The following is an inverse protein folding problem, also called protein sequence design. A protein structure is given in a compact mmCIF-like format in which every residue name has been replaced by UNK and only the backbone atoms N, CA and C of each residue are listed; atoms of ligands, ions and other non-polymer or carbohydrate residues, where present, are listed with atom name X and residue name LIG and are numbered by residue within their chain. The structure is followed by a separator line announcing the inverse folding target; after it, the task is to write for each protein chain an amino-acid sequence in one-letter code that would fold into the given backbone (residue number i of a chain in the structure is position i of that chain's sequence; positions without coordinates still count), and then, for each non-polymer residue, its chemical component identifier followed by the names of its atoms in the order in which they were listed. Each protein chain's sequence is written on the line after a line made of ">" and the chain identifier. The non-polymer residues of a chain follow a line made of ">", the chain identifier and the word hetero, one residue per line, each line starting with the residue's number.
data_IF_457392993114
#
_entry.id   IF_457392993114
#
_cell.length_a   1.000
_cell.length_b   1.000
_cell.length_c   1.000
_cell.angle_alpha   90.00
_cell.angle_beta   90.00
_cell.angle_gamma   90.00
#
_symmetry.space_group_name_H-M   'P 1'
#
loop_
_entity.id
_entity.type
_entity.pdbx_description
1 polymer ?
#
# COMPACT_ATOMS: atom_id res chain seq x y z
N UNK A 1 -45.74 -54.75 -76.25
CA UNK A 1 -44.90 -55.36 -75.04
C UNK A 1 -43.79 -54.40 -75.14
N UNK A 2 -43.53 -53.19 -73.94
CA UNK A 2 -42.36 -52.31 -73.98
C UNK A 2 -42.10 -51.96 -72.68
N UNK A 3 -41.04 -52.36 -72.56
CA UNK A 3 -40.62 -51.72 -70.90
C UNK A 3 -40.47 -50.74 -70.65
N UNK A 4 -40.46 -49.54 -69.81
CA UNK A 4 -39.94 -48.20 -69.40
C UNK A 4 -38.53 -48.19 -68.38
N UNK A 5 -38.06 -47.53 -68.41
CA UNK A 5 -36.72 -47.43 -67.83
C UNK A 5 -37.10 -46.15 -66.49
N UNK A 6 -36.74 -47.06 -65.27
CA UNK A 6 -36.73 -46.27 -63.84
C UNK A 6 -35.52 -44.73 -64.14
N UNK A 7 -35.53 -43.94 -64.05
CA UNK A 7 -34.81 -42.72 -63.81
C UNK A 7 -34.99 -42.78 -62.44
N UNK A 8 -33.75 -43.00 -61.36
CA UNK A 8 -33.46 -42.60 -60.38
C UNK A 8 -32.71 -40.84 -60.40
N UNK A 9 -33.42 -40.42 -59.87
CA UNK A 9 -32.91 -38.82 -59.41
C UNK A 9 -31.92 -39.01 -57.99
N UNK A 10 -30.64 -38.77 -57.79
CA UNK A 10 -29.85 -37.76 -56.57
C UNK A 10 -30.36 -37.13 -56.11
N UNK A 11 -30.75 -36.69 -55.31
CA UNK A 11 -30.31 -35.71 -54.81
C UNK A 11 -29.34 -35.10 -53.87
N UNK A 12 -28.76 -34.50 -54.15
CA UNK A 12 -27.14 -34.43 -53.29
C UNK A 12 -27.32 -33.04 -52.37
N UNK A 13 -27.57 -32.71 -51.42
CA UNK A 13 -27.66 -31.80 -50.33
C UNK A 13 -26.22 -31.92 -49.98
N UNK A 14 -26.29 -30.55 -50.20
CA UNK A 14 -24.83 -30.04 -49.72
C UNK A 14 -25.37 -29.10 -48.38
N UNK A 15 -24.57 -29.77 -47.52
CA UNK A 15 -24.57 -29.03 -46.39
C UNK A 15 -23.55 -27.77 -46.30
N UNK A 16 -23.63 -26.97 -46.42
CA UNK A 16 -23.23 -25.63 -45.98
C UNK A 16 -22.98 -25.41 -43.96
N UNK A 17 -21.85 -25.74 -44.19
CA UNK A 17 -21.38 -25.76 -43.10
C UNK A 17 -20.66 -24.04 -42.76
N UNK A 18 -21.75 -23.02 -42.09
CA UNK A 18 -21.05 -21.63 -41.99
C UNK A 18 -20.42 -21.77 -40.94
N UNK A 19 -19.58 -22.06 -40.56
CA UNK A 19 -18.60 -21.63 -39.69
C UNK A 19 -18.43 -20.18 -39.10
N UNK A 20 -19.42 -19.41 -38.17
CA UNK A 20 -19.65 -18.71 -37.25
C UNK A 20 -18.24 -18.44 -36.64
N UNK A 21 -17.48 -17.47 -37.00
CA UNK A 21 -16.23 -16.85 -36.46
C UNK A 21 -16.99 -15.68 -35.55
N UNK A 22 -17.16 -16.13 -34.13
CA UNK A 22 -17.22 -15.20 -32.74
C UNK A 22 -15.96 -14.36 -32.72
N UNK A 23 -16.11 -12.78 -32.95
CA UNK A 23 -14.78 -11.79 -32.75
C UNK A 23 -14.51 -12.02 -31.23
N UNK A 24 -13.20 -12.62 -30.66
CA UNK A 24 -12.81 -12.29 -29.42
C UNK A 24 -12.74 -10.96 -29.29
N UNK A 25 -13.21 -10.19 -28.63
CA UNK A 25 -13.12 -9.01 -28.03
C UNK A 25 -11.93 -9.00 -26.98
N UNK A 26 -11.04 -8.86 -26.91
CA UNK A 26 -9.82 -8.59 -26.17
C UNK A 26 -10.06 -7.43 -25.31
N UNK A 27 -10.44 -7.55 -23.93
CA UNK A 27 -10.65 -6.58 -23.54
C UNK A 27 -9.57 -6.87 -22.94
N UNK A 28 -8.97 -5.46 -23.72
CA UNK A 28 -7.81 -4.75 -22.77
C UNK A 28 -8.08 -3.62 -21.59
N UNK A 29 -7.13 -4.45 -20.62
CA UNK A 29 -7.55 -4.08 -19.43
C UNK A 29 -6.77 -2.19 -19.69
N UNK A 30 -7.41 -1.21 -19.34
CA UNK A 30 -7.33 0.13 -19.28
C UNK A 30 -6.14 0.37 -18.54
N UNK A 31 -5.00 0.84 -18.83
CA UNK A 31 -4.02 1.39 -18.51
C UNK A 31 -3.83 2.27 -17.64
N UNK A 32 -3.63 1.92 -16.34
CA UNK A 32 -3.50 2.74 -15.18
C UNK A 32 -2.98 4.58 -15.30
N UNK A 33 -4.03 5.28 -14.66
CA UNK A 33 -4.11 6.57 -14.97
C UNK A 33 -3.02 7.13 -14.39
N UNK A 34 -2.60 6.45 -13.17
CA UNK A 34 -0.81 6.62 -12.50
C UNK A 34 -0.11 5.22 -12.87
N UNK A 35 0.55 4.91 -13.46
CA UNK A 35 1.21 3.48 -13.62
C UNK A 35 1.98 3.06 -12.69
N UNK A 36 2.61 3.80 -11.60
CA UNK A 36 3.59 3.98 -10.61
C UNK A 36 3.33 4.08 -9.18
N UNK A 37 3.95 2.76 -8.39
CA UNK A 37 3.35 2.60 -7.18
C UNK A 37 4.35 2.45 -6.23
N UNK A 38 5.09 3.49 -5.51
CA UNK A 38 6.38 3.51 -4.68
C UNK A 38 5.37 3.31 -3.28
N UNK A 39 5.82 1.69 -2.78
CA UNK A 39 6.00 1.61 -1.59
C UNK A 39 6.47 1.33 0.18
N UNK A 40 6.50 2.04 1.16
CA UNK A 40 7.28 1.97 1.75
C UNK A 40 6.88 1.76 3.28
N UNK A 41 7.64 0.99 3.89
CA UNK A 41 6.91 0.23 5.16
C UNK A 41 7.40 0.68 6.02
N UNK A 42 6.44 0.17 7.28
CA UNK A 42 6.86 1.51 8.70
C UNK A 42 7.75 0.39 9.56
N UNK A 43 8.14 1.11 10.51
CA UNK A 43 9.21 0.55 11.82
C UNK A 43 8.81 -1.04 11.61
N UNK A 44 9.73 -1.63 12.68
CA UNK A 44 9.95 -3.48 12.58
C UNK A 44 9.17 -4.30 11.26
N UNK A 45 9.52 -3.46 10.11
CA UNK A 45 9.20 -4.56 9.11
C UNK A 45 10.21 -4.03 8.03
N UNK A 46 10.10 -4.34 6.74
CA UNK A 46 10.96 -4.43 5.04
C UNK A 46 9.94 -4.93 4.11
N UNK A 47 10.78 -4.09 3.03
CA UNK A 47 9.66 -3.87 1.71
C UNK A 47 8.63 -5.83 1.48
N UNK A 48 9.33 -6.35 2.60
CA UNK A 48 9.13 -7.87 1.99
C UNK A 48 7.61 -7.82 2.60
N UNK A 49 7.39 -7.09 3.13
CA UNK A 49 5.75 -6.65 4.13
C UNK A 49 4.96 -6.62 2.98
N UNK A 50 4.92 -6.12 1.69
CA UNK A 50 4.21 -5.78 0.78
C UNK A 50 3.94 -6.96 -0.35
N UNK A 51 4.97 -8.13 -0.16
CA UNK A 51 4.81 -8.93 -1.22
C UNK A 51 3.59 -9.48 -1.55
N UNK A 52 2.46 -9.46 -0.94
CA UNK A 52 1.10 -10.07 -1.48
C UNK A 52 0.49 -8.89 -2.31
N UNK A 53 0.35 -7.10 -1.55
CA UNK A 53 0.06 -6.00 -2.47
C UNK A 53 0.61 -5.75 -3.49
N UNK A 54 2.22 -6.31 -3.18
CA UNK A 54 2.97 -5.96 -4.69
C UNK A 54 2.34 -7.07 -5.90
N UNK A 55 2.16 -8.10 -5.86
CA UNK A 55 1.53 -9.37 -5.90
C UNK A 55 0.34 -9.01 -7.10
N UNK A 56 -0.62 -8.58 -6.75
CA UNK A 56 -1.71 -8.01 -6.47
C UNK A 56 -1.86 -6.59 -7.43
N UNK A 57 -1.16 -5.68 -7.34
CA UNK A 57 -1.22 -4.35 -7.76
C UNK A 57 -0.47 -4.30 -9.24
N UNK A 58 0.80 -5.45 -9.21
CA UNK A 58 1.42 -5.83 -10.42
C UNK A 58 0.41 -6.52 -11.58
N UNK A 59 -0.59 -7.49 -11.01
CA UNK A 59 -1.27 -8.43 -11.53
C UNK A 59 -3.12 -7.06 -12.45
N UNK A 60 -2.21 -5.96 -12.23
CA UNK A 60 -3.39 -5.12 -12.49
C UNK A 60 -2.79 -3.93 -13.31
N UNK A 61 -1.48 -4.13 -13.73
CA UNK A 61 -0.62 -3.32 -14.66
C UNK A 61 0.11 -2.36 -14.08
N UNK A 62 0.25 -2.40 -12.91
CA UNK A 62 0.75 -1.26 -12.16
C UNK A 62 2.66 -1.53 -11.75
N UNK A 63 3.31 -0.72 -11.83
CA UNK A 63 4.36 -0.40 -12.28
C UNK A 63 4.81 -0.59 -10.62
N UNK A 64 5.05 -1.59 -10.05
CA UNK A 64 5.73 -1.57 -8.16
C UNK A 64 6.93 -1.28 -7.81
N UNK A 65 7.18 -0.73 -7.10
CA UNK A 65 8.31 -0.44 -6.14
C UNK A 65 8.22 -0.25 -4.73
N UNK A 66 8.83 -1.23 -3.47
CA UNK A 66 9.36 -1.40 -2.29
C UNK A 66 10.37 -0.91 -1.74
N UNK A 67 10.58 0.19 -1.24
CA UNK A 67 11.71 0.76 -0.74
C UNK A 67 12.23 0.18 0.60
N UNK A 68 13.37 -0.08 1.25
CA UNK A 68 14.21 -0.55 1.96
C UNK A 68 14.87 0.69 2.75
N UNK A 69 14.09 0.80 4.09
CA UNK A 69 14.41 2.26 4.49
C UNK A 69 15.51 1.29 5.73
N UNK A 70 16.57 2.38 5.75
CA UNK A 70 17.29 2.08 6.96
C UNK A 70 16.58 1.84 8.25
N UNK A 71 15.90 2.78 8.33
CA UNK A 71 15.62 3.33 9.81
C UNK A 71 15.96 3.71 11.08
N UNK A 72 17.26 4.69 10.46
CA UNK A 72 18.54 5.36 11.47
C UNK A 72 18.02 6.82 11.19
N UNK A 73 17.55 7.21 10.43
CA UNK A 73 17.12 8.69 11.23
C UNK A 73 16.18 9.14 9.88
N UNK A 74 14.82 9.83 10.32
CA UNK A 74 14.10 10.56 9.36
C UNK A 74 14.67 11.23 8.08
N UNK A 75 16.09 11.89 7.89
CA UNK A 75 16.46 12.00 6.99
C UNK A 75 17.26 10.80 6.24
N UNK A 76 17.70 9.58 6.63
CA UNK A 76 18.29 8.62 5.77
C UNK A 76 16.88 8.22 4.93
N UNK A 77 15.84 7.95 5.43
CA UNK A 77 14.44 7.14 5.17
C UNK A 77 14.06 7.98 4.25
N UNK A 78 13.90 9.04 4.10
CA UNK A 78 13.48 10.12 3.11
C UNK A 78 14.40 10.16 2.14
N UNK A 79 15.61 10.14 2.37
CA UNK A 79 16.85 9.56 1.12
C UNK A 79 16.80 8.46 0.20
N UNK A 80 16.34 7.33 0.74
CA UNK A 80 16.23 6.07 0.33
C UNK A 80 14.66 6.41 -0.71
N UNK A 81 13.71 6.25 0.13
CA UNK A 81 12.29 6.74 -0.65
C UNK A 81 12.53 7.74 -1.88
N UNK A 82 13.38 8.61 -1.49
CA UNK A 82 13.33 9.61 -2.68
C UNK A 82 13.88 8.90 -3.94
N UNK A 83 15.37 8.06 -3.63
CA UNK A 83 15.95 7.66 -4.57
C UNK A 83 15.09 6.23 -5.32
N UNK A 84 14.36 6.35 -4.61
CA UNK A 84 13.16 5.05 -5.32
C UNK A 84 12.54 5.53 -6.18
N UNK A 85 11.81 7.05 -5.80
CA UNK A 85 10.98 7.78 -6.45
C UNK A 85 11.73 8.23 -7.97
N UNK A 86 13.08 8.72 -7.75
CA UNK A 86 13.35 9.16 -8.96
C UNK A 86 13.95 7.99 -9.94
N UNK A 87 13.70 6.71 -9.50
CA UNK A 87 14.42 5.44 -10.34
C UNK A 87 12.69 5.82 -11.58
N UNK A 88 11.56 5.99 -10.90
CA UNK A 88 10.09 5.71 -11.45
C UNK A 88 9.92 6.50 -13.02
N UNK A 89 9.76 5.87 -14.03
CA UNK A 89 9.36 6.78 -15.14
C UNK A 89 7.60 7.31 -15.10
N UNK A 90 7.78 8.84 -14.84
CA UNK A 90 6.45 9.33 -14.65
C UNK A 90 5.79 9.54 -13.50
N UNK A 91 4.49 9.43 -13.49
CA UNK A 91 3.73 9.99 -12.35
C UNK A 91 3.63 8.97 -11.13
N UNK A 92 3.66 9.17 -9.63
CA UNK A 92 3.93 7.81 -8.59
C UNK A 92 2.66 8.45 -7.66
N UNK A 93 2.31 7.36 -7.78
CA UNK A 93 1.44 7.35 -6.28
C UNK A 93 2.60 6.79 -4.86
N UNK A 94 2.51 7.75 -3.98
CA UNK A 94 3.48 7.06 -2.83
C UNK A 94 2.15 6.49 -1.86
N UNK A 95 2.96 5.47 -1.18
CA UNK A 95 2.28 4.87 0.15
C UNK A 95 3.30 4.46 1.52
N UNK A 96 2.42 5.09 2.05
CA UNK A 96 3.24 5.05 3.78
C UNK A 96 2.49 4.27 4.29
N UNK A 97 2.80 2.97 5.27
CA UNK A 97 2.20 2.58 6.68
C UNK A 97 3.26 2.99 7.66
N UNK A 98 1.95 3.07 9.21
CA UNK A 98 2.72 3.22 9.97
C UNK A 98 3.91 4.29 10.09
N UNK A 99 5.18 4.03 10.41
CA UNK A 99 6.38 5.12 10.24
C UNK A 99 6.54 5.78 9.24
N UNK A 100 6.15 5.02 8.07
CA UNK A 100 6.28 5.31 6.74
C UNK A 100 5.69 6.79 6.21
N UNK A 101 4.60 7.11 6.91
CA UNK A 101 3.85 8.21 7.04
C UNK A 101 4.14 9.42 7.10
N UNK A 102 5.34 9.37 8.41
CA UNK A 102 6.26 10.34 8.43
C UNK A 102 7.45 11.11 7.16
N UNK A 103 7.84 9.59 6.44
CA UNK A 103 8.61 9.47 5.46
C UNK A 103 8.35 9.94 4.58
N UNK A 104 7.07 9.54 4.23
CA UNK A 104 6.16 10.21 3.16
C UNK A 104 5.70 11.51 2.78
N UNK A 105 4.96 12.10 3.90
CA UNK A 105 5.07 13.21 4.05
C UNK A 105 6.49 13.95 3.89
N UNK A 106 7.49 14.17 4.29
CA UNK A 106 8.71 14.78 3.76
C UNK A 106 9.42 14.08 2.47
N UNK A 107 9.29 13.21 2.11
CA UNK A 107 9.38 12.70 0.64
C UNK A 107 8.50 12.63 -0.44
N UNK A 108 8.12 13.46 -0.22
CA UNK A 108 6.95 13.74 -1.07
C UNK A 108 6.60 15.21 -1.91
N UNK A 109 7.41 16.13 -1.87
CA UNK A 109 7.79 17.31 -2.30
C UNK A 109 8.20 17.08 -3.48
N UNK A 110 7.90 16.27 -4.43
CA UNK A 110 8.79 16.04 -5.96
C UNK A 110 7.63 15.79 -6.26
N UNK A 111 8.13 16.69 -7.68
CA UNK A 111 7.15 16.53 -9.01
C UNK A 111 6.34 15.36 -9.55
N UNK A 112 7.12 14.73 -9.32
CA UNK A 112 6.67 13.01 -9.94
C UNK A 112 5.06 12.69 -8.90
N UNK A 113 5.69 12.71 -7.68
CA UNK A 113 4.59 12.27 -6.88
C UNK A 113 3.01 13.27 -6.84
N UNK A 114 2.18 12.28 -7.28
CA UNK A 114 0.65 13.07 -7.33
C UNK A 114 -0.47 12.69 -6.68
N UNK A 115 -0.31 11.88 -5.48
CA UNK A 115 -0.97 12.04 -4.24
C UNK A 115 -0.18 10.79 -3.39
N UNK A 116 -0.65 10.83 -2.21
CA UNK A 116 0.16 10.52 -1.18
C UNK A 116 -1.69 9.78 -0.24
N UNK A 117 -0.49 8.03 -0.52
CA UNK A 117 -1.95 7.33 0.69
C UNK A 117 -1.18 6.41 2.13
N UNK A 118 -1.79 6.49 2.96
CA UNK A 118 -1.57 6.53 4.33
C UNK A 118 -2.63 5.25 4.95
N UNK A 119 -1.40 4.39 5.23
CA UNK A 119 -2.14 3.01 6.09
C UNK A 119 -2.07 3.08 7.35
N UNK A 120 -3.33 3.33 8.51
CA UNK A 120 -2.61 3.40 9.77
C UNK A 120 -1.37 3.96 10.13
N UNK A 121 -1.10 5.23 9.49
CA UNK A 121 -0.13 5.90 9.62
C UNK A 121 0.19 7.03 10.37
N UNK A 122 1.72 7.61 10.57
CA UNK A 122 1.81 8.89 11.46
C UNK A 122 1.97 9.81 10.29
N UNK A 123 1.36 11.05 10.68
CA UNK A 123 1.03 12.05 9.42
C UNK A 123 0.96 13.73 10.23
N UNK A 124 2.58 13.95 10.59
CA UNK A 124 2.98 15.36 11.35
C UNK A 124 2.62 16.46 10.22
N UNK A 125 2.39 17.37 11.07
CA UNK A 125 2.50 18.70 10.09
C UNK A 125 3.86 19.61 9.58
N UNK A 126 4.11 20.26 9.28
CA UNK A 126 5.26 21.05 8.77
C UNK A 126 5.70 21.90 9.95
N UNK A 127 6.98 21.39 10.72
CA UNK A 127 7.65 21.48 11.87
C UNK A 127 7.53 20.62 13.31
N UNK A 128 6.51 19.67 12.96
CA UNK A 128 6.24 18.77 13.97
C UNK A 128 7.19 17.12 13.38
N UNK A 129 7.16 16.41 14.78
CA UNK A 129 7.77 15.05 15.48
C UNK A 129 6.66 14.57 15.06
N UNK A 130 7.17 12.75 14.93
CA UNK A 130 6.49 11.88 14.81
C UNK A 130 5.53 12.12 16.70
N UNK A 131 7.05 12.57 17.24
CA UNK A 131 6.66 12.11 18.92
C UNK A 131 5.50 13.50 19.68
N UNK A 132 5.78 14.82 18.30
CA UNK A 132 5.46 15.66 18.78
C UNK A 132 3.70 15.65 18.42
N UNK A 133 3.30 14.94 17.36
CA UNK A 133 2.07 14.69 17.12
C UNK A 133 1.25 13.91 18.31
N UNK A 134 2.31 12.74 18.55
CA UNK A 134 1.50 11.72 19.18
C UNK A 134 1.53 12.23 20.55
N UNK A 135 1.89 12.89 21.27
CA UNK A 135 1.61 14.20 22.40
C UNK A 135 0.82 15.01 21.91
N UNK A 136 0.54 15.82 21.00
CA UNK A 136 -0.65 16.88 20.52
C UNK A 136 -2.13 15.80 20.55
N UNK A 137 -2.13 14.70 19.75
CA UNK A 137 -3.21 13.63 19.84
C UNK A 137 -3.35 12.77 20.97
N UNK A 138 -2.80 13.02 21.79
CA UNK A 138 -2.82 12.57 23.59
C UNK A 138 -2.51 11.27 23.49
N UNK A 139 -1.74 10.53 22.43
CA UNK A 139 -1.25 9.07 22.23
C UNK A 139 0.14 8.94 22.45
N UNK A 140 0.99 9.26 23.19
CA UNK A 140 2.23 8.98 23.78
C UNK A 140 2.56 7.51 23.42
N UNK A 141 3.79 7.21 22.81
CA UNK A 141 4.58 5.51 22.83
C UNK A 141 4.73 5.94 24.17
N UNK A 142 4.11 4.46 24.74
CA UNK A 142 4.47 3.82 25.76
C UNK A 142 5.00 2.82 25.72
N UNK A 143 5.86 2.16 26.74
CA UNK A 143 6.67 0.65 26.70
C UNK A 143 7.45 0.90 25.41
N UNK A 144 7.72 1.33 24.59
CA UNK A 144 9.05 1.63 23.53
C UNK A 144 10.17 1.78 23.96
N UNK A 145 11.09 1.07 24.68
CA UNK A 145 12.26 1.91 25.34
C UNK A 145 13.57 1.54 24.53
N UNK A 146 14.38 2.57 24.26
CA UNK A 146 15.32 2.04 23.55
C UNK A 146 16.42 1.12 24.20
N UNK A 147 17.57 0.79 22.99
CA UNK A 147 18.48 -0.39 23.95
C UNK A 147 19.38 0.35 24.46
N UNK A 148 20.38 0.25 24.76
CA UNK A 148 22.05 0.95 24.96
C UNK A 148 22.64 1.42 23.79
N UNK A 149 22.24 1.35 22.56
CA UNK A 149 22.54 2.07 21.33
C UNK A 149 21.61 2.97 20.99
N UNK A 150 20.24 3.27 21.67
CA UNK A 150 19.04 3.99 20.94
C UNK A 150 18.52 3.23 20.05
N UNK A 151 18.32 2.34 19.64
CA UNK A 151 17.63 1.42 18.95
C UNK A 151 15.91 0.97 19.62
N UNK A 152 15.40 0.96 19.59
CA UNK A 152 13.70 0.09 19.58
C UNK A 152 13.68 -1.05 18.78
N UNK A 153 13.20 -1.96 19.37
CA UNK A 153 12.90 -3.24 18.77
C UNK A 153 11.50 -4.13 19.10
N UNK A 154 11.00 -4.48 18.25
CA UNK A 154 9.76 -5.50 18.24
C UNK A 154 9.50 -6.84 18.07
N UNK A 155 10.86 -7.59 18.38
CA UNK A 155 11.24 -9.17 17.56
C UNK A 155 10.72 -9.81 18.93
N UNK A 156 10.26 -9.30 20.38
CA UNK A 156 9.05 -10.55 20.83
C UNK A 156 8.01 -11.12 20.29
N UNK A 157 7.90 -12.34 19.90
CA UNK A 157 6.98 -12.67 19.30
C UNK A 157 5.48 -12.63 19.66
N UNK A 158 5.10 -12.63 21.13
CA UNK A 158 3.93 -12.11 21.62
C UNK A 158 3.66 -10.63 21.65
N UNK A 159 4.29 -9.56 21.88
CA UNK A 159 4.38 -8.69 21.92
C UNK A 159 4.50 -7.66 20.74
N UNK A 160 4.93 -8.73 19.60
CA UNK A 160 4.93 -8.46 18.42
C UNK A 160 3.57 -8.46 17.73
N UNK A 161 2.75 -9.67 18.31
CA UNK A 161 1.11 -9.78 17.84
C UNK A 161 0.43 -9.10 18.36
N UNK A 162 0.48 -8.67 19.85
CA UNK A 162 -0.84 -8.10 20.89
C UNK A 162 -0.43 -6.22 19.69
N UNK A 163 1.00 -5.75 19.46
CA UNK A 163 0.60 -4.57 19.42
C UNK A 163 0.65 -4.50 17.91
N UNK A 164 1.29 -5.01 16.81
CA UNK A 164 1.41 -5.16 15.14
C UNK A 164 0.29 -6.17 15.00
N UNK A 165 0.41 -7.05 14.85
CA UNK A 165 -0.54 -8.50 14.43
C UNK A 165 -1.81 -9.14 14.95
N UNK A 166 -2.39 -8.38 15.95
CA UNK A 166 -3.66 -9.31 16.69
C UNK A 166 -4.31 -10.09 15.33
N UNK A 167 -4.92 -9.88 14.50
CA UNK A 167 -5.35 -10.56 13.30
C UNK A 167 -4.59 -11.28 12.96
N UNK A 168 -3.51 -11.69 12.52
CA UNK A 168 -2.21 -12.47 12.05
C UNK A 168 -2.53 -14.27 12.94
N UNK A 169 -2.40 -15.00 12.25
CA UNK A 169 -1.88 -16.43 13.10
C UNK A 169 -0.51 -16.12 13.82
N UNK A 170 -0.35 -17.00 14.72
CA UNK A 170 0.64 -16.98 15.59
C UNK A 170 2.17 -17.15 15.00
N UNK A 171 1.76 -17.94 14.15
CA UNK A 171 3.16 -18.35 13.04
C UNK A 171 3.48 -17.40 12.24
N UNK A 172 2.69 -16.84 11.20
CA UNK A 172 2.89 -15.21 10.90
C UNK A 172 3.44 -14.56 11.91
N UNK A 173 2.79 -14.24 12.96
CA UNK A 173 3.31 -13.09 13.73
C UNK A 173 4.97 -13.68 14.22
N UNK A 174 4.85 -14.74 14.58
CA UNK A 174 6.06 -15.59 14.98
C UNK A 174 7.52 -15.09 14.09
N UNK A 175 7.12 -15.49 12.92
CA UNK A 175 8.02 -15.23 11.57
C UNK A 175 8.47 -13.65 11.26
N UNK A 176 7.39 -13.23 11.42
CA UNK A 176 7.66 -11.59 11.56
C UNK A 176 8.44 -10.31 12.25
N UNK A 177 8.23 -11.07 13.62
CA UNK A 177 9.13 -10.87 15.15
C UNK A 177 10.13 -11.40 14.59
N UNK A 178 10.75 -12.10 13.87
CA UNK A 178 11.98 -12.76 14.07
C UNK A 178 12.66 -11.72 12.67
N UNK A 179 12.28 -11.36 11.54
CA UNK A 179 12.97 -10.51 10.56
C UNK A 179 12.48 -9.02 11.28
N UNK A 180 11.70 -8.30 12.59
CA UNK A 180 11.66 -7.33 12.60
C UNK A 180 12.74 -6.37 12.62
N UNK A 181 12.77 -5.29 11.88
CA UNK A 181 14.34 -4.53 11.92
C UNK A 181 13.98 -3.13 12.96
N UNK A 182 15.32 -3.21 13.87
CA UNK A 182 15.22 -2.09 14.63
C UNK A 182 15.04 -0.72 14.24
N UNK A 183 14.12 0.33 14.83
CA UNK A 183 14.65 1.71 14.75
C UNK A 183 14.85 2.65 15.56
N UNK A 184 16.07 3.02 15.00
CA UNK A 184 16.45 4.38 15.68
C UNK A 184 15.27 5.08 16.30
N UNK A 185 15.90 5.31 18.23
CA UNK A 185 14.59 6.12 18.51
C UNK A 185 14.95 7.74 18.48
N UNK A 186 15.51 8.14 18.18
CA UNK A 186 15.85 9.50 17.26
C UNK A 186 15.12 10.47 16.39
N UNK A 187 14.59 9.02 15.16
CA UNK A 187 13.95 9.22 14.46
C UNK A 187 12.62 9.75 15.01
N UNK A 188 12.02 9.05 15.45
CA UNK A 188 10.32 9.49 15.99
C UNK A 188 10.62 11.35 16.85
N UNK A 189 12.19 11.83 16.91
CA UNK A 189 11.62 13.09 17.87
C UNK A 189 12.35 14.10 16.26
N UNK A 190 12.99 13.68 15.27
CA UNK A 190 13.05 14.18 13.75
C UNK A 190 12.20 15.08 12.96
N UNK A 191 11.82 16.26 13.08
CA UNK A 191 10.66 17.21 12.58
C UNK A 191 10.92 17.19 11.31
N UNK A 192 9.30 17.39 10.56
CA UNK A 192 8.78 17.16 9.33
C UNK A 192 9.40 18.82 9.04
N UNK A 193 10.16 18.90 7.99
CA UNK A 193 10.24 20.41 7.49
C UNK A 193 9.50 21.09 6.08
N UNK A 194 8.78 20.30 5.15
CA UNK A 194 7.29 20.48 4.72
C UNK A 194 6.32 19.16 4.69
N UNK A 195 5.25 19.18 4.65
CA UNK A 195 4.43 18.80 5.40
C UNK A 195 3.36 18.23 3.69
N UNK A 196 3.84 17.43 2.85
CA UNK A 196 3.81 17.72 1.13
C UNK A 196 2.09 16.96 1.02
N UNK A 197 1.30 16.85 2.30
CA UNK A 197 -0.49 16.81 2.10
C UNK A 197 -0.63 17.71 1.77
N UNK A 198 -0.41 18.94 2.31
CA UNK A 198 -1.03 20.17 2.21
C UNK A 198 -1.12 20.59 0.41
N UNK A 199 -0.51 20.02 -0.47
CA UNK A 199 -0.20 20.28 -1.59
C UNK A 199 -0.50 19.38 -2.19
N UNK A 200 -0.85 17.75 -2.00
CA UNK A 200 -1.45 16.74 -2.90
C UNK A 200 -2.70 16.12 -1.96
N UNK A 201 -3.49 15.43 -3.37
CA UNK A 201 -4.57 14.29 -3.10
C UNK A 201 -3.87 13.38 -1.89
N UNK A 202 -5.00 13.18 -0.46
CA UNK A 202 -4.81 12.01 -0.03
C UNK A 202 -5.68 11.41 0.49
N UNK A 203 -5.57 9.78 0.51
CA UNK A 203 -6.31 8.79 0.93
C UNK A 203 -4.99 8.13 2.63
N UNK A 204 -6.70 8.28 3.24
CA UNK A 204 -6.19 7.23 4.45
C UNK A 204 -6.77 6.07 5.29
N UNK A 205 -6.31 5.20 4.77
CA UNK A 205 -6.45 3.43 5.54
C UNK A 205 -7.10 3.61 7.26
N UNK A 206 -8.29 3.36 7.58
CA UNK A 206 -7.92 3.53 8.98
C UNK A 206 -8.03 2.15 9.62
N UNK A 207 -6.83 1.49 10.56
CA UNK A 207 -7.32 0.30 10.95
C UNK A 207 -8.41 0.31 12.14
N UNK A 208 -9.59 -0.60 12.76
CA UNK A 208 -10.45 -0.66 13.63
C UNK A 208 -9.83 -1.60 15.23
N UNK A 209 -9.26 -2.34 14.69
CA UNK A 209 -8.79 -2.98 15.76
C UNK A 209 -6.75 -3.04 16.20
N UNK A 210 -6.46 -1.62 15.93
CA UNK A 210 -5.04 -1.47 16.09
C UNK A 210 -4.73 -1.10 17.06
N UNK A 211 -3.39 -1.72 17.98
CA UNK A 211 -2.75 -1.59 19.01
C UNK A 211 -1.91 -0.56 18.81
N UNK A 212 -1.13 -0.92 17.45
CA UNK A 212 0.18 0.49 17.58
C UNK A 212 -0.17 1.60 17.29
N UNK A 213 -1.14 2.27 16.92
CA UNK A 213 -1.42 3.31 16.44
C UNK A 213 -3.05 3.76 16.98
N UNK A 214 -3.71 4.12 17.79
CA UNK A 214 -5.15 4.23 18.22
C UNK A 214 -6.25 4.37 17.15
N UNK A 215 -7.53 3.63 17.02
CA UNK A 215 -7.78 4.52 15.37
C UNK A 215 -8.74 6.07 16.38
N UNK A 216 -8.66 6.08 17.04
CA UNK A 216 -8.95 7.69 17.07
C UNK A 216 -8.08 8.39 17.02
N UNK A 217 -6.70 7.96 16.88
CA UNK A 217 -5.85 8.88 16.43
C UNK A 217 -5.58 8.78 15.09
N UNK A 218 -5.86 7.62 14.55
CA UNK A 218 -6.01 7.54 12.89
C UNK A 218 -7.23 8.50 12.28
N UNK A 219 -8.52 8.70 12.97
CA UNK A 219 -9.62 9.26 12.64
C UNK A 219 -9.25 10.81 12.83
N UNK A 220 -8.28 11.12 13.94
CA UNK A 220 -8.19 12.54 13.90
C UNK A 220 -6.91 13.45 12.31
N UNK A 221 -5.96 11.91 12.29
CA UNK A 221 -5.53 12.78 11.33
C UNK A 221 -6.11 12.29 9.69
N UNK A 222 -6.80 11.42 9.85
CA UNK A 222 -7.34 11.68 8.35
C UNK A 222 -8.54 12.62 7.86
N UNK A 223 -9.31 13.01 9.18
CA UNK A 223 -10.08 14.36 9.30
C UNK A 223 -8.97 15.67 9.49
N UNK A 224 -8.02 15.78 9.78
CA UNK A 224 -6.56 16.49 9.74
C UNK A 224 -6.10 17.00 7.73
N UNK A 225 -6.03 15.76 7.35
CA UNK A 225 -5.58 15.94 5.73
C UNK A 225 -6.92 16.28 5.02
N UNK A 226 -7.87 15.98 5.54
CA UNK A 226 -9.12 16.03 4.66
C UNK A 226 -9.22 14.60 3.59
N UNK A 227 -8.73 13.80 4.41
CA UNK A 227 -8.08 12.60 3.41
C UNK A 227 -9.62 12.18 2.90
N UNK A 228 -9.42 11.14 1.66
CA UNK A 228 -10.37 9.95 1.27
C UNK A 228 -10.10 9.03 1.63
N UNK A 229 -11.08 8.78 2.95
CA UNK A 229 -10.91 7.28 3.63
C UNK A 229 -11.40 6.03 3.15
N UNK A 230 -11.25 5.23 3.94
CA UNK A 230 -11.15 3.90 4.06
C UNK A 230 -11.31 3.05 5.18
N UNK A 231 -11.99 2.64 5.94
CA UNK A 231 -11.86 1.93 7.39
C UNK A 231 -11.78 0.28 6.95
N UNK A 232 -10.71 -0.51 7.45
CA UNK A 232 -10.95 -1.68 7.71
C UNK A 232 -10.99 -2.19 9.04
N UNK A 233 -11.79 -3.59 9.42
CA UNK A 233 -11.40 -4.27 10.36
C UNK A 233 -10.25 -4.88 10.85
N UNK A 234 -8.90 -4.59 11.00
CA UNK A 234 -8.01 -4.79 11.05
C UNK A 234 -6.89 -4.30 11.97
N UNK A 235 -5.91 -4.98 12.65
CA UNK A 235 -4.42 -4.83 13.24
C UNK A 235 -3.89 -4.25 12.35
N UNK A 236 -2.92 -3.50 12.96
CA UNK A 236 -1.96 -2.18 12.76
C UNK A 236 -1.39 -3.25 10.99
N UNK A 237 -0.93 -4.14 10.80
CA UNK A 237 -0.29 -5.12 9.30
C UNK A 237 -1.80 -5.21 8.21
N UNK A 238 -2.61 -4.26 8.26
CA UNK A 238 -3.53 -4.63 7.01
C UNK A 238 -3.00 -5.37 6.11
N UNK A 239 -1.76 -4.48 5.94
CA UNK A 239 -1.20 -5.02 4.22
C UNK A 239 -0.83 -6.63 4.36
N UNK A 240 -0.67 -7.64 5.32
CA UNK A 240 -0.40 -8.72 5.49
C UNK A 240 -1.70 -9.46 5.67
N UNK A 241 -2.63 -8.93 6.24
CA UNK A 241 -3.83 -9.57 6.92
C UNK A 241 -4.91 -9.46 5.68
N UNK A 242 -5.17 -8.44 5.13
CA UNK A 242 -6.09 -8.11 4.05
C UNK A 242 -5.40 -7.46 3.20
N UNK A 243 -4.52 -7.73 2.56
CA UNK A 243 -4.12 -7.38 1.04
C UNK A 243 -4.79 -7.28 -0.13
N UNK A 244 -5.79 -7.99 -0.24
CA UNK A 244 -6.48 -7.53 -1.55
C UNK A 244 -7.40 -6.11 -0.85
N UNK A 245 -7.69 -5.63 -0.33
CA UNK A 245 -8.56 -4.66 0.47
C UNK A 245 -7.34 -3.62 0.29
N UNK A 246 -6.11 -3.58 1.13
CA UNK A 246 -5.49 -2.72 0.58
C UNK A 246 -5.04 -2.38 -0.63
N UNK A 247 -4.78 -3.38 -1.40
CA UNK A 247 -4.34 -3.26 -2.85
C UNK A 247 -5.60 -2.58 -3.58
N UNK A 248 -6.96 -3.17 -3.51
CA UNK A 248 -8.11 -1.96 -3.78
C UNK A 248 -7.93 -0.61 -3.78
N UNK A 249 -7.44 -0.43 -2.19
CA UNK A 249 -7.58 1.35 -1.69
C UNK A 249 -6.62 1.60 -2.60
N UNK A 250 -5.52 1.17 -3.13
CA UNK A 250 -4.15 2.01 -3.56
C UNK A 250 -4.42 2.09 -5.10
N UNK A 251 -5.27 0.65 -5.83
CA UNK A 251 -5.75 1.64 -6.64
C UNK A 251 -7.01 2.58 -7.14
N UNK A 252 -7.55 2.72 -6.42
CA UNK A 252 -8.81 3.49 -6.12
C UNK A 252 -7.81 5.34 -5.90
N UNK A 253 -6.73 5.27 -5.51
CA UNK A 253 -6.01 6.38 -5.57
C UNK A 253 -5.60 6.58 -6.81
N UNK A 254 -4.62 5.64 -7.50
CA UNK A 254 -3.68 5.84 -8.60
C UNK A 254 -4.90 5.79 -9.82
N UNK A 255 -6.39 5.79 -9.96
CA UNK A 255 -7.03 5.57 -11.04
C UNK A 255 -7.66 6.95 -10.66
N UNK A 256 -7.94 7.55 -9.74
CA UNK A 256 -8.44 9.22 -9.69
C UNK A 256 -8.03 9.80 -10.41
N UNK A 257 -8.92 10.57 -11.02
CA UNK A 257 -8.58 11.67 -11.94
C UNK A 257 -8.18 12.75 -11.22
N UNK A 258 -6.65 13.59 -12.06
CA UNK A 258 -6.31 14.68 -11.19
C UNK A 258 -7.30 15.55 -10.79
N UNK A 259 -7.59 16.24 -9.88
CA UNK A 259 -8.53 17.21 -9.62
C UNK A 259 -8.32 19.05 -10.69
#
# INVERSE_FOLDING_TARGET
>A
MSRLPRLFRQIRIWITCALSIIPMFSVQAATPAIPNVVLVHGAFADGSSWARVIALLQNRGYHVSAVQLPLTSLADDVAATRRVIERQSGDVILVGHSWAGVVVTEAADMPAVKGLVYLSAMVPDSGESAAGMLHRLQSPMTGMQPDAHGLIWMDDPTTFRDVMGGDLSPATAKALAAVAKPIAARSFADVVTHAAWHDKPTWYLITEDDHALPPAVQHQLAMQLRAQTMTLRSSHLSLVSHPREVADFIGRAAASKRP
#
